data_IF_272228779101
#
_entry.id   IF_272228779101
#
_cell.length_a   1.000
_cell.length_b   1.000
_cell.length_c   1.000
_cell.angle_alpha   90.00
_cell.angle_beta   90.00
_cell.angle_gamma   90.00
#
_symmetry.space_group_name_H-M   'P 1'
#
loop_
_entity.id
_entity.type
_entity.pdbx_description
1 polymer ?
#
# COMPACT_ATOMS: atom_id res chain seq x y z
N UNK A 1 -33.21 -14.53 -22.32
CA UNK A 1 -32.27 -14.29 -20.88
C UNK A 1 -30.94 -13.54 -21.09
N UNK A 2 -30.93 -12.45 -20.74
CA UNK A 2 -29.57 -11.65 -20.26
C UNK A 2 -29.19 -11.89 -19.52
N UNK A 3 -27.43 -12.95 -19.47
CA UNK A 3 -26.90 -12.66 -18.27
C UNK A 3 -26.02 -11.39 -18.62
N UNK A 4 -26.81 -10.87 -16.94
CA UNK A 4 -25.96 -9.50 -16.63
C UNK A 4 -24.58 -10.06 -16.09
N UNK A 5 -23.87 -9.91 -16.68
CA UNK A 5 -22.42 -10.37 -15.81
C UNK A 5 -22.23 -8.92 -15.53
N UNK A 6 -22.67 -9.12 -13.86
CA UNK A 6 -22.45 -7.79 -13.06
C UNK A 6 -21.10 -8.05 -12.78
N UNK A 7 -20.09 -7.00 -13.12
CA UNK A 7 -19.35 -6.31 -12.82
C UNK A 7 -19.16 -6.10 -11.28
N UNK A 8 -18.94 -6.93 -10.37
CA UNK A 8 -18.45 -6.20 -9.51
C UNK A 8 -17.72 -5.95 -8.94
N UNK A 9 -17.47 -4.73 -8.32
CA UNK A 9 -16.62 -4.18 -8.19
C UNK A 9 -15.63 -4.97 -6.95
N UNK A 10 -16.35 -5.48 -6.05
CA UNK A 10 -15.60 -6.66 -5.27
C UNK A 10 -16.32 -8.16 -5.60
N UNK A 11 -15.24 -9.23 -5.29
CA UNK A 11 -15.23 -10.19 -5.82
C UNK A 11 -14.60 -11.05 -4.50
N UNK A 12 -15.83 -11.38 -3.38
CA UNK A 12 -15.29 -12.44 -2.62
C UNK A 12 -14.47 -13.82 -3.01
N UNK A 13 -13.65 -13.59 -1.83
CA UNK A 13 -12.56 -15.24 -2.11
C UNK A 13 -13.02 -16.22 -1.35
N UNK A 14 -13.45 -17.23 -1.43
CA UNK A 14 -13.19 -18.26 -0.69
C UNK A 14 -12.51 -18.84 0.25
N UNK A 15 -12.42 -19.02 1.55
CA UNK A 15 -11.37 -19.47 2.68
C UNK A 15 -10.34 -20.77 1.99
N UNK A 16 -11.31 -21.80 1.33
CA UNK A 16 -10.75 -22.81 0.49
C UNK A 16 -10.40 -22.71 -0.55
N UNK A 17 -9.92 -21.52 -1.17
CA UNK A 17 -9.49 -21.11 -2.93
C UNK A 17 -7.54 -20.90 -2.51
N UNK A 18 -7.01 -20.84 -4.18
CA UNK A 18 -5.78 -21.00 -3.51
C UNK A 18 -5.41 -19.59 -3.84
N UNK A 19 -6.20 -18.51 -4.57
CA UNK A 19 -6.32 -17.30 -4.01
C UNK A 19 -6.25 -16.61 -2.55
N UNK A 20 -6.99 -17.04 -1.93
CA UNK A 20 -7.09 -16.90 -0.78
C UNK A 20 -5.41 -16.83 0.03
N UNK A 21 -5.23 -18.21 -0.28
CA UNK A 21 -3.67 -18.71 0.25
C UNK A 21 -2.90 -17.63 -0.10
N UNK A 22 -2.91 -17.50 -1.61
CA UNK A 22 -2.32 -16.47 -2.14
C UNK A 22 -1.80 -14.90 -1.60
N UNK A 23 -3.21 -14.56 -1.49
CA UNK A 23 -3.27 -13.20 -0.45
C UNK A 23 -2.43 -13.24 1.00
N UNK A 24 -2.93 -14.34 1.48
CA UNK A 24 -2.40 -14.63 2.58
C UNK A 24 -0.82 -14.61 2.94
N UNK A 25 -0.22 -15.16 1.72
CA UNK A 25 1.00 -15.23 1.33
C UNK A 25 1.62 -13.97 1.65
N UNK A 26 1.33 -12.87 0.62
CA UNK A 26 1.53 -11.95 0.33
C UNK A 26 1.19 -10.61 1.50
N UNK A 27 0.50 -10.87 2.46
CA UNK A 27 -0.05 -10.45 3.55
C UNK A 27 1.56 -10.79 4.90
N UNK A 28 1.92 -12.20 4.73
CA UNK A 28 2.41 -12.39 5.77
C UNK A 28 3.96 -12.39 5.37
N UNK A 29 4.28 -12.84 3.90
CA UNK A 29 6.09 -12.05 3.68
C UNK A 29 6.26 -10.70 3.58
N UNK A 30 4.95 -10.19 3.92
CA UNK A 30 5.46 -8.68 4.23
C UNK A 30 4.95 -8.01 5.57
N UNK A 31 5.52 -9.20 6.61
CA UNK A 31 5.89 -8.63 8.04
C UNK A 31 6.63 -7.98 8.78
N UNK A 32 6.54 -7.17 9.41
CA UNK A 32 8.05 -7.02 9.73
C UNK A 32 8.21 -8.13 11.17
N UNK A 33 7.31 -8.90 11.54
CA UNK A 33 7.55 -9.59 12.99
C UNK A 33 6.67 -11.18 12.48
N UNK A 34 7.79 -12.02 12.23
CA UNK A 34 7.28 -13.25 12.27
C UNK A 34 5.82 -13.81 13.21
N UNK A 35 5.77 -13.08 14.46
CA UNK A 35 4.89 -13.71 15.10
C UNK A 35 3.88 -12.82 14.86
N UNK A 36 3.61 -11.89 14.09
CA UNK A 36 2.53 -11.19 13.76
C UNK A 36 1.29 -12.11 12.72
N UNK A 37 1.31 -13.06 12.16
CA UNK A 37 0.78 -14.54 11.84
C UNK A 37 -0.15 -15.22 13.04
N UNK A 38 0.00 -14.83 14.23
CA UNK A 38 -0.57 -14.98 15.14
C UNK A 38 -1.40 -14.18 15.50
N UNK A 39 -1.07 -12.92 15.61
CA UNK A 39 -2.16 -11.49 16.03
C UNK A 39 -3.71 -11.21 15.07
N UNK A 40 -3.07 -11.59 13.75
CA UNK A 40 -4.09 -11.19 12.65
C UNK A 40 -5.00 -12.46 12.61
N UNK A 41 -6.24 -12.27 12.44
CA UNK A 41 -7.15 -13.05 11.37
C UNK A 41 -7.66 -12.71 10.59
N UNK A 42 -7.45 -13.05 9.15
CA UNK A 42 -7.89 -12.54 7.87
C UNK A 42 -9.45 -13.53 7.62
N UNK A 43 -10.30 -13.05 7.62
CA UNK A 43 -11.68 -13.83 7.42
C UNK A 43 -12.54 -13.52 5.92
N UNK A 44 -12.54 -11.88 5.56
CA UNK A 44 -13.24 -11.65 4.49
C UNK A 44 -12.53 -11.06 3.81
N UNK A 45 -12.33 -11.89 2.62
CA UNK A 45 -10.57 -11.32 1.60
C UNK A 45 -11.78 -10.93 0.52
N UNK A 46 -11.43 -9.97 -0.45
CA UNK A 46 -11.73 -9.71 -1.60
C UNK A 46 -11.12 -9.03 -2.37
N UNK A 47 -11.19 -9.57 -3.73
CA UNK A 47 -10.72 -9.10 -4.92
C UNK A 47 -11.17 -7.85 -5.65
N UNK A 48 -10.70 -6.48 -5.65
CA UNK A 48 -10.91 -5.49 -6.32
C UNK A 48 -11.16 -5.54 -7.80
N UNK A 49 -11.98 -5.88 -8.56
CA UNK A 49 -11.80 -5.42 -9.92
C UNK A 49 -12.28 -3.78 -10.51
N UNK A 50 -11.38 -3.04 -11.12
CA UNK A 50 -11.81 -1.98 -11.29
C UNK A 50 -10.68 -1.86 -13.01
N UNK A 51 -11.61 -2.24 -13.80
CA UNK A 51 -10.90 -2.37 -14.98
C UNK A 51 -10.18 -0.97 -15.52
N UNK A 52 -10.31 0.75 -14.96
CA UNK A 52 -10.35 1.64 -14.99
C UNK A 52 -8.66 1.98 -14.36
N UNK A 53 -8.65 1.46 -13.29
CA UNK A 53 -7.60 1.25 -12.28
C UNK A 53 -6.58 0.36 -13.15
N UNK A 54 -6.94 -0.62 -13.18
CA UNK A 54 -6.26 -1.48 -14.04
C UNK A 54 -5.81 -1.40 -15.61
N UNK A 55 -6.24 -0.70 -16.06
CA UNK A 55 -5.99 0.26 -17.25
C UNK A 55 -4.89 1.39 -16.93
N UNK A 56 -4.76 2.27 -16.03
CA UNK A 56 -4.32 3.44 -15.68
C UNK A 56 -2.80 2.47 -15.16
N UNK A 57 -3.12 1.58 -14.64
CA UNK A 57 -1.80 1.12 -13.66
C UNK A 57 -0.78 0.12 -15.22
N UNK A 58 -1.51 -0.11 -16.40
CA UNK A 58 -0.78 -1.15 -17.02
C UNK A 58 -0.23 0.20 -18.41
N UNK A 59 -0.92 1.31 -18.32
CA UNK A 59 -0.56 2.30 -19.21
C UNK A 59 0.30 3.16 -18.40
N UNK A 60 0.31 3.27 -16.92
CA UNK A 60 1.57 4.25 -16.44
C UNK A 60 2.95 2.77 -16.28
N UNK A 61 2.44 1.51 -16.68
CA UNK A 61 3.52 1.02 -16.69
C UNK A 61 4.70 1.10 -17.79
N UNK A 62 3.31 1.49 -19.00
CA UNK A 62 4.16 1.54 -20.10
C UNK A 62 5.18 2.78 -20.33
N UNK A 63 4.87 3.54 -19.81
CA UNK A 63 5.28 5.02 -19.61
C UNK A 63 6.56 5.50 -19.37
N UNK A 64 6.47 4.36 -17.84
CA UNK A 64 7.85 4.39 -17.26
C UNK A 64 8.99 3.69 -17.89
N UNK A 65 8.16 2.38 -18.74
CA UNK A 65 9.32 1.86 -19.16
C UNK A 65 9.84 2.69 -20.68
N UNK A 66 9.06 3.40 -21.15
CA UNK A 66 9.23 4.35 -22.36
C UNK A 66 10.40 5.86 -21.86
N UNK A 67 10.11 5.97 -20.47
CA UNK A 67 11.00 7.05 -19.97
C UNK A 67 12.19 6.28 -19.36
N UNK A 68 12.49 4.83 -19.77
CA UNK A 68 14.21 4.74 -19.41
C UNK A 68 13.94 4.14 -18.30
N UNK A 69 13.25 3.86 -17.64
CA UNK A 69 13.26 2.96 -16.13
C UNK A 69 13.49 1.29 -16.73
N UNK A 70 14.12 0.54 -15.60
CA UNK A 70 14.43 -0.72 -16.02
C UNK A 70 13.28 -1.62 -15.59
N UNK A 71 13.98 -2.61 -15.77
CA UNK A 71 12.39 -3.61 -15.52
C UNK A 71 12.18 -4.39 -13.68
N UNK A 72 13.90 -3.75 -13.31
CA UNK A 72 13.53 -3.83 -11.55
C UNK A 72 12.98 -2.33 -11.27
N UNK A 73 13.16 -1.41 -11.67
CA UNK A 73 12.34 -0.42 -11.52
C UNK A 73 10.88 -0.62 -11.51
N UNK A 74 10.24 -1.46 -12.60
CA UNK A 74 8.74 -1.65 -13.08
C UNK A 74 8.54 -2.98 -12.53
N UNK A 75 8.97 -3.32 -11.68
CA UNK A 75 8.92 -4.19 -10.75
C UNK A 75 7.05 -4.29 -9.64
N UNK A 76 6.04 -4.87 -9.78
CA UNK A 76 4.74 -4.94 -9.14
C UNK A 76 5.36 -5.55 -7.75
N UNK A 77 5.37 -4.75 -6.37
CA UNK A 77 5.75 -5.06 -5.27
C UNK A 77 3.99 -4.48 -4.66
N UNK A 78 4.01 -4.75 -3.37
CA UNK A 78 2.66 -4.74 -2.56
C UNK A 78 2.98 -3.94 -1.59
N UNK A 79 2.23 -3.35 -1.05
CA UNK A 79 1.80 -1.83 0.11
C UNK A 79 0.65 -2.00 0.71
N UNK A 80 0.59 -1.63 1.89
CA UNK A 80 -0.54 -1.28 2.93
C UNK A 80 -1.18 -0.37 3.15
N UNK A 81 -2.63 -0.64 3.64
CA UNK A 81 -3.52 0.78 3.71
C UNK A 81 -4.07 0.22 5.19
N UNK A 82 -4.74 0.66 5.95
CA UNK A 82 -5.95 0.51 6.74
C UNK A 82 -6.99 1.56 6.12
N UNK A 83 -8.50 1.23 5.89
CA UNK A 83 -8.92 1.95 5.38
C UNK A 83 -10.63 1.95 6.57
N UNK A 84 -11.11 2.72 6.53
CA UNK A 84 -12.26 3.04 7.51
C UNK A 84 -13.59 2.37 6.76
N UNK A 85 -14.65 1.83 6.77
CA UNK A 85 -15.34 1.00 5.84
C UNK A 85 -15.85 2.05 5.10
N UNK A 86 -16.37 3.07 5.32
CA UNK A 86 -17.26 4.55 4.48
C UNK A 86 -15.83 4.82 3.77
N UNK A 87 -14.71 4.94 3.72
CA UNK A 87 -13.79 5.22 2.09
C UNK A 87 -13.43 3.97 1.87
N UNK A 88 -13.33 3.08 2.40
CA UNK A 88 -12.96 1.96 1.35
C UNK A 88 -13.83 1.29 0.23
N UNK A 89 -15.05 1.58 -0.12
CA UNK A 89 -15.62 1.57 -1.73
C UNK A 89 -15.11 2.62 -2.32
N UNK A 90 -15.08 3.88 -1.76
CA UNK A 90 -14.88 4.83 -2.68
C UNK A 90 -13.61 4.67 -2.89
N UNK A 91 -12.13 4.10 -2.45
CA UNK A 91 -10.79 3.92 -2.36
C UNK A 91 -10.48 2.81 -3.54
N UNK A 92 -11.24 2.09 -3.44
CA UNK A 92 -11.32 0.93 -4.03
C UNK A 92 -11.44 1.15 -5.65
N UNK A 93 -12.67 2.03 -6.23
CA UNK A 93 -13.46 2.28 -7.32
C UNK A 93 -12.08 3.28 -7.98
N UNK A 94 -12.08 4.46 -7.53
CA UNK A 94 -10.94 5.70 -7.82
C UNK A 94 -10.03 6.10 -7.71
N UNK A 95 -9.58 4.73 -6.73
CA UNK A 95 -7.98 4.39 -6.18
C UNK A 95 -7.38 5.48 -4.72
N UNK A 96 -6.18 5.73 -4.44
CA UNK A 96 -5.78 6.20 -3.55
C UNK A 96 -5.28 7.90 -3.94
N UNK A 97 -6.05 9.19 -3.25
CA UNK A 97 -5.89 10.14 -3.62
C UNK A 97 -4.95 11.02 -2.28
N UNK A 98 -3.94 11.95 -2.98
CA UNK A 98 -3.14 13.00 -2.17
C UNK A 98 -4.49 13.23 -1.03
N UNK A 99 -3.44 13.80 0.39
CA UNK A 99 -4.18 14.67 0.97
C UNK A 99 -5.12 13.38 2.48
N UNK A 100 -4.88 11.94 1.85
CA UNK A 100 -5.37 11.12 2.70
C UNK A 100 -4.49 10.89 3.86
N UNK A 101 -3.25 11.15 4.12
CA UNK A 101 -2.30 10.87 5.03
C UNK A 101 -2.00 12.39 5.65
N UNK A 102 -1.95 12.45 7.16
CA UNK A 102 -1.35 13.64 8.03
C UNK A 102 0.34 13.64 7.80
N UNK A 103 1.13 12.13 7.46
CA UNK A 103 2.66 12.00 7.39
C UNK A 103 3.20 13.04 6.18
N UNK A 104 4.29 13.76 7.39
CA UNK A 104 5.28 14.75 6.30
C UNK A 104 6.71 14.40 6.15
N UNK A 105 6.87 12.82 6.74
CA UNK A 105 8.08 12.52 6.52
C UNK A 105 9.35 12.67 5.42
N UNK A 106 8.13 11.90 4.44
CA UNK A 106 8.60 12.33 2.80
C UNK A 106 8.00 12.95 1.72
N UNK A 107 7.49 13.87 2.74
CA UNK A 107 7.33 15.55 1.84
C UNK A 107 6.03 15.30 1.86
N UNK A 108 5.20 16.62 0.99
CA UNK A 108 3.89 17.15 1.16
C UNK A 108 2.93 16.48 0.81
N UNK A 109 1.99 15.75 1.62
CA UNK A 109 1.14 14.87 1.67
C UNK A 109 -0.21 15.18 0.72
N UNK A 110 -0.39 16.55 1.25
CA UNK A 110 -0.79 17.52 -0.73
C UNK A 110 -0.81 16.80 -1.78
N UNK A 111 0.52 16.49 -2.01
CA UNK A 111 1.36 16.16 -3.48
C UNK A 111 1.68 14.65 -3.36
N UNK A 112 1.12 13.97 -2.92
CA UNK A 112 1.78 12.55 -2.86
C UNK A 112 0.82 11.21 -1.77
N UNK A 113 1.12 10.07 -2.37
CA UNK A 113 0.35 9.30 -1.12
C UNK A 113 1.35 8.66 -0.31
N UNK A 114 1.11 7.95 0.71
CA UNK A 114 1.85 6.90 1.63
C UNK A 114 1.27 5.99 2.09
N UNK A 115 1.82 4.71 1.70
CA UNK A 115 1.16 3.29 2.20
C UNK A 115 2.25 2.95 2.84
N UNK A 116 1.83 1.68 4.17
CA UNK A 116 2.85 1.29 4.76
C UNK A 116 3.59 0.30 3.91
N UNK A 117 4.89 0.10 3.76
CA UNK A 117 5.73 -1.13 3.53
C UNK A 117 5.53 -2.58 4.22
N UNK A 118 4.89 -2.15 5.24
CA UNK A 118 5.00 -3.52 5.92
C UNK A 118 3.25 -3.83 6.43
N UNK A 119 2.63 -5.17 6.51
CA UNK A 119 1.23 -5.22 6.76
C UNK A 119 0.80 -5.38 8.13
N UNK A 120 2.01 -5.86 8.74
CA UNK A 120 1.22 -5.69 10.57
C UNK A 120 1.92 -4.44 11.04
N UNK A 121 2.46 -3.38 10.49
CA UNK A 121 2.68 -1.65 10.37
C UNK A 121 1.89 -0.98 9.87
N UNK A 122 1.07 -0.80 10.35
CA UNK A 122 -0.33 -0.13 9.69
C UNK A 122 -1.05 1.39 10.23
N UNK A 123 -0.64 1.08 11.32
CA UNK A 123 -0.91 2.83 12.20
C UNK A 123 0.29 3.40 12.92
N UNK A 124 0.40 4.32 13.64
CA UNK A 124 0.98 4.86 14.43
C UNK A 124 1.47 4.20 15.69
N UNK A 125 0.18 4.10 16.48
CA UNK A 125 -0.27 2.95 17.69
C UNK A 125 -0.32 1.82 17.42
N UNK A 126 0.00 0.97 18.04
CA UNK A 126 -0.35 -1.10 18.41
C UNK A 126 -2.02 -0.79 18.33
N UNK A 127 -2.00 -1.72 17.61
CA UNK A 127 -3.59 -2.34 17.46
C UNK A 127 -4.25 -3.05 18.82
N UNK A 128 -5.18 -2.36 19.62
CA UNK A 128 -5.98 -2.97 20.74
C UNK A 128 -6.43 -3.96 20.06
N UNK A 129 -6.27 -5.27 21.26
CA UNK A 129 -6.90 -6.91 21.16
C UNK A 129 -8.42 -6.59 20.75
N UNK A 130 -8.40 -7.46 19.60
CA UNK A 130 -10.01 -7.66 19.43
C UNK A 130 -10.53 -6.46 18.14
N UNK A 131 -9.58 -5.95 18.50
CA UNK A 131 -9.96 -4.31 16.88
C UNK A 131 -10.50 -5.40 15.79
N UNK A 132 -11.25 -4.90 14.96
CA UNK A 132 -11.54 -5.31 13.67
C UNK A 132 -11.48 -3.86 12.76
N UNK A 133 -10.74 -4.18 11.12
CA UNK A 133 -10.67 -3.12 10.51
C UNK A 133 -10.34 -4.05 8.90
N UNK A 134 -10.25 -2.74 8.02
CA UNK A 134 -10.39 -3.08 6.82
C UNK A 134 -8.59 -2.99 6.54
N UNK A 135 -7.77 -3.98 5.45
CA UNK A 135 -6.97 -3.55 4.68
C UNK A 135 -6.93 -3.78 3.66
N UNK A 136 -6.37 -2.63 2.65
CA UNK A 136 -6.20 -3.21 1.09
C UNK A 136 -4.65 -2.67 0.97
N UNK A 137 -4.57 -3.98 -0.04
CA UNK A 137 -3.54 -4.51 -0.48
C UNK A 137 -3.17 -3.99 -1.81
N UNK A 138 -2.25 -2.80 -1.81
CA UNK A 138 -2.47 -2.71 -3.29
C UNK A 138 -0.87 -2.88 -4.30
N UNK A 139 -1.07 -3.03 -5.28
CA UNK A 139 -0.27 -2.94 -6.32
C UNK A 139 0.61 -1.87 -6.86
N UNK A 140 1.81 -1.87 -6.33
CA UNK A 140 2.67 -0.94 -6.34
C UNK A 140 3.62 -1.16 -7.41
N UNK A 141 4.27 0.04 -8.38
CA UNK A 141 5.19 0.10 -8.89
C UNK A 141 5.64 1.30 -8.41
N UNK A 142 6.95 1.26 -7.49
CA UNK A 142 7.78 2.31 -6.91
C UNK A 142 8.76 2.84 -8.17
N UNK A 143 8.88 2.34 -9.30
CA UNK A 143 9.98 3.19 -10.20
C UNK A 143 11.23 3.42 -9.29
N UNK A 144 11.70 4.65 -10.02
CA UNK A 144 12.74 5.29 -9.40
C UNK A 144 12.94 5.62 -7.98
N UNK A 145 13.40 5.12 -6.97
CA UNK A 145 13.02 5.48 -5.55
C UNK A 145 14.14 6.52 -5.33
N UNK A 146 13.73 7.77 -4.76
CA UNK A 146 14.82 8.68 -4.07
C UNK A 146 14.83 8.69 -2.71
N UNK A 147 15.68 8.00 -2.21
CA UNK A 147 16.08 8.03 -0.52
C UNK A 147 15.44 8.87 0.02
N UNK A 148 14.99 9.39 0.89
CA UNK A 148 15.18 10.95 1.99
C UNK A 148 15.16 10.46 3.43
N UNK A 149 16.42 11.76 3.76
CA UNK A 149 15.98 11.77 5.44
C UNK A 149 15.09 12.53 5.68
N UNK A 150 14.58 12.15 7.42
CA UNK A 150 13.66 12.36 7.56
C UNK A 150 13.40 13.80 7.74
N UNK A 151 12.74 14.23 7.43
CA UNK A 151 12.92 15.89 7.37
C UNK A 151 11.74 16.85 8.16
N UNK A 152 12.83 16.99 9.29
CA UNK A 152 12.74 17.56 11.05
C UNK A 152 12.23 18.95 10.59
N UNK A 153 12.21 19.78 9.06
CA UNK A 153 12.36 21.00 8.78
C UNK A 153 10.84 21.48 8.60
N UNK A 154 10.35 22.56 8.97
CA UNK A 154 8.76 22.86 8.53
C UNK A 154 8.62 23.05 6.94
N UNK A 155 9.50 22.94 6.35
CA UNK A 155 9.34 22.93 5.16
C UNK A 155 9.09 21.61 4.05
N UNK A 156 7.74 21.23 3.52
CA UNK A 156 7.24 20.27 3.21
C UNK A 156 8.34 19.95 1.99
N UNK A 157 8.97 18.81 1.74
CA UNK A 157 9.16 18.68 0.12
C UNK A 157 8.16 18.19 -1.11
N UNK A 158 8.45 18.77 -2.30
CA UNK A 158 7.90 18.53 -3.30
C UNK A 158 8.42 17.50 -3.66
N UNK A 159 7.72 16.59 -4.76
CA UNK A 159 7.59 15.15 -5.30
C UNK A 159 9.31 15.75 -6.52
N UNK A 160 10.75 14.36 -6.38
CA UNK A 160 11.61 15.27 -6.85
C UNK A 160 11.48 14.84 -8.16
N UNK A 161 11.75 15.42 -9.05
CA UNK A 161 12.35 15.52 -10.57
C UNK A 161 12.90 14.45 -10.98
N UNK A 162 12.28 13.32 -11.80
CA UNK A 162 12.45 12.26 -12.53
C UNK A 162 13.00 10.95 -11.53
N UNK A 163 11.77 10.84 -9.95
CA UNK A 163 11.93 10.23 -9.14
C UNK A 163 10.34 9.43 -9.37
N UNK A 164 9.92 8.45 -9.06
CA UNK A 164 8.72 8.33 -8.98
C UNK A 164 8.57 7.66 -7.48
N UNK A 165 9.11 7.73 -6.87
CA UNK A 165 8.47 7.52 -4.78
C UNK A 165 9.75 7.66 -4.38
N UNK A 166 9.63 8.33 -3.16
CA UNK A 166 9.96 8.85 -2.26
C UNK A 166 10.28 7.25 -0.79
N UNK A 167 11.01 6.99 -0.26
CA UNK A 167 11.67 6.22 1.25
C UNK A 167 12.23 6.79 1.72
N UNK A 168 12.15 6.61 2.81
CA UNK A 168 12.91 6.91 4.49
C UNK A 168 14.18 5.93 4.03
N UNK A 169 15.68 7.00 4.28
CA UNK A 169 17.28 6.19 4.14
C UNK A 169 17.16 6.08 5.42
N UNK A 170 16.37 6.29 6.34
CA UNK A 170 16.42 5.31 7.77
C UNK A 170 15.72 3.97 7.88
N UNK A 171 14.51 3.74 6.80
CA UNK A 171 13.59 2.58 6.81
C UNK A 171 14.60 1.11 7.51
N UNK A 172 15.89 0.98 6.66
CA UNK A 172 16.36 -0.20 7.34
C UNK A 172 16.92 -0.39 8.65
N UNK A 173 16.78 0.67 9.36
CA UNK A 173 16.91 0.95 11.10
C UNK A 173 15.55 -0.14 11.87
N UNK A 174 14.56 -0.04 10.97
CA UNK A 174 13.63 -0.42 11.58
C UNK A 174 13.53 -1.83 11.50
N UNK A 175 13.57 -2.89 12.95
CA UNK A 175 13.69 -3.93 12.88
C UNK A 175 12.83 -4.62 13.47
N UNK A 176 11.57 -3.97 14.31
CA UNK A 176 10.62 -4.11 14.89
C UNK A 176 9.44 -3.24 15.31
N UNK A 177 8.18 -3.97 15.31
CA UNK A 177 7.05 -2.96 15.61
C UNK A 177 6.93 -1.68 16.75
N UNK A 178 7.84 -2.00 17.53
CA UNK A 178 8.49 -1.45 18.39
C UNK A 178 9.10 -0.08 18.02
N UNK A 179 9.75 0.27 17.62
CA UNK A 179 11.43 0.64 16.47
C UNK A 179 10.41 1.94 16.29
N UNK A 180 11.17 3.40 16.92
CA UNK A 180 11.17 4.52 17.59
C UNK A 180 10.70 4.80 15.64
N UNK A 181 9.64 5.74 15.46
CA UNK A 181 8.61 6.07 14.46
C UNK A 181 8.91 4.78 13.48
N UNK A 182 8.77 3.85 13.67
CA UNK A 182 8.41 2.39 12.98
C UNK A 182 7.73 2.87 11.79
N UNK A 183 6.71 3.37 12.03
CA UNK A 183 5.49 3.51 10.98
C UNK A 183 5.70 4.60 9.85
N UNK A 184 6.24 5.80 10.72
CA UNK A 184 6.42 6.91 9.43
C UNK A 184 7.67 6.66 8.85
N UNK A 185 8.74 6.30 9.16
CA UNK A 185 10.18 5.24 8.40
C UNK A 185 9.95 4.40 7.75
N UNK A 186 8.55 3.61 7.26
CA UNK A 186 8.42 2.48 6.60
C UNK A 186 7.22 2.92 6.11
N UNK A 187 7.19 3.88 5.47
CA UNK A 187 6.01 4.50 4.34
C UNK A 187 6.43 4.10 2.95
#
# INVERSE_FOLDING_TARGET
MAYQVCFSLFQHVSSESREFEDILTILSSSYIEASSNRTFAYTKLRIVHSELLEKNFVEKRRELKLDGRTEKELEETHCFLTADSIKLPWICENGLLVGHSWITALGNPAKGVYLSKYSDLLQINPFNPGVMGEIIIFKVIKGKVKSIYDNMSKNLLDPTLKFDSHLSKNASIVTSLTSYRAYDLTQ
#
